data_IF_325611254917
#
_entry.id   IF_325611254917
#
_cell.length_a   1.000
_cell.length_b   1.000
_cell.length_c   1.000
_cell.angle_alpha   90.00
_cell.angle_beta   90.00
_cell.angle_gamma   90.00
#
_symmetry.space_group_name_H-M   'P 1'
#
loop_
_entity.id
_entity.type
_entity.pdbx_description
1 polymer ?
#
# COMPACT_ATOMS: atom_id res chain seq x y z
N UNK A 1 16.08 5.16 11.45
CA UNK A 1 15.02 5.54 10.13
C UNK A 1 15.52 6.58 9.04
N UNK A 2 15.38 5.82 7.81
CA UNK A 2 15.90 6.87 6.07
C UNK A 2 15.13 8.01 6.17
N UNK A 3 15.54 8.89 5.24
CA UNK A 3 14.55 9.59 4.95
C UNK A 3 13.61 8.54 3.75
N UNK A 4 12.43 9.22 3.85
CA UNK A 4 11.61 8.19 2.84
C UNK A 4 11.26 9.12 1.35
N UNK A 5 12.50 9.11 0.34
CA UNK A 5 13.02 10.13 -0.49
C UNK A 5 12.72 9.06 -1.90
N UNK A 6 12.73 9.97 -3.25
CA UNK A 6 13.32 9.49 -4.53
C UNK A 6 14.56 8.61 -4.59
N UNK A 7 15.52 9.26 -3.78
CA UNK A 7 16.91 8.65 -3.43
C UNK A 7 16.30 6.52 -2.42
N UNK A 8 16.37 7.01 -1.95
CA UNK A 8 16.14 5.39 -1.35
C UNK A 8 14.99 4.30 -1.73
N UNK A 9 13.94 4.85 -2.68
CA UNK A 9 13.09 4.25 -3.46
C UNK A 9 13.83 3.16 -4.64
N UNK A 10 14.68 4.30 -5.43
CA UNK A 10 15.88 3.93 -6.31
C UNK A 10 16.95 3.13 -5.69
N UNK A 11 17.50 3.35 -4.84
CA UNK A 11 18.40 2.64 -4.40
C UNK A 11 17.92 1.11 -3.77
N UNK A 12 16.71 0.86 -3.23
CA UNK A 12 15.63 -0.68 -3.14
C UNK A 12 14.97 -0.86 -4.50
N UNK A 13 15.04 -0.41 -5.55
CA UNK A 13 14.52 -0.75 -6.91
C UNK A 13 16.04 -1.30 -7.49
N UNK A 14 17.28 -0.50 -7.25
CA UNK A 14 18.59 -1.29 -7.94
C UNK A 14 18.92 -2.09 -7.31
N UNK A 15 18.80 -2.82 -5.97
CA UNK A 15 19.14 -3.93 -5.05
C UNK A 15 18.39 -4.95 -5.23
N UNK A 16 16.27 -4.65 -6.07
CA UNK A 16 15.56 -5.66 -6.26
C UNK A 16 16.31 -6.18 -7.38
N UNK A 17 16.35 -5.26 -8.76
CA UNK A 17 16.98 -5.70 -9.68
C UNK A 17 18.42 -6.39 -10.07
N UNK A 18 18.87 -6.26 -8.72
CA UNK A 18 20.19 -7.04 -8.58
C UNK A 18 20.02 -8.58 -8.55
N UNK A 19 18.93 -9.09 -7.75
CA UNK A 19 18.56 -10.17 -7.03
C UNK A 19 18.66 -11.12 -8.43
N UNK A 20 18.76 -12.14 -7.93
CA UNK A 20 19.11 -13.49 -8.94
C UNK A 20 17.44 -13.88 -8.95
N UNK A 21 17.01 -14.77 -10.13
CA UNK A 21 15.74 -15.03 -10.49
C UNK A 21 15.45 -15.88 -8.98
N UNK A 22 16.14 -17.12 -8.02
CA UNK A 22 15.58 -17.95 -7.07
C UNK A 22 15.40 -16.60 -5.77
N UNK A 23 16.43 -15.96 -5.69
CA UNK A 23 15.99 -14.79 -4.75
C UNK A 23 14.74 -14.16 -4.64
N UNK A 24 14.44 -13.63 -6.01
CA UNK A 24 13.21 -12.76 -6.42
C UNK A 24 11.81 -13.79 -6.20
N UNK A 25 11.91 -14.62 -6.96
CA UNK A 25 10.51 -15.90 -6.03
C UNK A 25 10.96 -15.82 -4.75
N UNK A 26 11.38 -16.26 -4.06
CA UNK A 26 11.81 -16.36 -2.91
C UNK A 26 11.23 -15.09 -2.22
N UNK A 27 11.54 -14.31 -2.39
CA UNK A 27 11.13 -12.75 -1.85
C UNK A 27 9.85 -12.16 -2.33
N UNK A 28 9.06 -12.73 -3.18
CA UNK A 28 7.84 -12.45 -3.50
C UNK A 28 6.92 -13.21 -3.18
N UNK A 29 7.43 -15.05 -2.75
CA UNK A 29 6.54 -15.47 -2.19
C UNK A 29 6.39 -15.71 -0.76
N UNK A 30 7.32 -14.46 -0.23
CA UNK A 30 7.61 -14.27 1.04
C UNK A 30 6.65 -12.87 1.44
N UNK A 31 6.72 -12.05 0.86
CA UNK A 31 5.73 -10.98 0.83
C UNK A 31 4.00 -11.08 0.58
N UNK A 32 3.79 -12.51 -0.06
CA UNK A 32 2.73 -12.71 -0.63
C UNK A 32 2.15 -13.49 0.74
N UNK A 33 2.83 -14.29 1.64
CA UNK A 33 2.63 -14.89 2.18
C UNK A 33 2.56 -13.94 3.60
N UNK A 34 3.52 -13.28 3.98
CA UNK A 34 3.18 -11.98 5.20
C UNK A 34 2.65 -11.13 4.78
N UNK A 35 2.12 -10.61 4.20
CA UNK A 35 1.28 -9.62 4.08
C UNK A 35 -0.16 -10.56 3.00
N UNK A 36 -1.15 -11.03 3.51
CA UNK A 36 -1.96 -11.58 2.82
C UNK A 36 -3.03 -10.67 2.46
N UNK A 37 -3.34 -9.28 3.41
CA UNK A 37 -4.68 -8.16 3.23
C UNK A 37 -4.46 -7.01 2.10
N UNK A 38 -2.73 -6.91 2.36
CA UNK A 38 -2.57 -6.05 1.06
C UNK A 38 -3.03 -7.19 -0.33
N UNK A 39 -2.01 -7.94 -0.57
CA UNK A 39 -2.49 -8.93 -1.75
C UNK A 39 -4.13 -8.95 -1.72
N UNK A 40 -4.89 -8.94 -0.76
CA UNK A 40 -6.21 -9.11 -1.37
C UNK A 40 -7.05 -8.01 -1.61
N UNK A 41 -6.44 -6.43 -0.62
CA UNK A 41 -7.02 -5.13 -0.86
C UNK A 41 -6.15 -5.04 -2.63
N UNK A 42 -4.65 -5.52 -3.18
CA UNK A 42 -4.95 -5.11 -4.74
C UNK A 42 -5.33 -5.71 -5.72
N UNK A 43 -5.71 -7.55 -4.98
CA UNK A 43 -6.67 -8.23 -6.19
C UNK A 43 -8.05 -7.27 -6.21
N UNK A 44 -8.71 -7.08 -5.11
CA UNK A 44 -9.95 -6.52 -4.81
C UNK A 44 -10.12 -5.29 -5.90
N UNK A 45 -9.08 -4.13 -6.08
CA UNK A 45 -8.84 -2.74 -6.86
C UNK A 45 -8.76 -3.22 -7.98
N UNK A 46 -8.49 -4.49 -8.73
CA UNK A 46 -7.33 -4.47 -9.94
C UNK A 46 -8.65 -5.77 -10.58
N UNK A 47 -9.15 -6.25 -9.95
CA UNK A 47 -9.69 -7.48 -10.44
C UNK A 47 -10.90 -7.42 -11.37
N UNK A 48 -10.74 -5.97 -12.01
CA UNK A 48 -11.88 -5.36 -13.63
C UNK A 48 -10.63 -5.40 -14.59
N UNK A 49 -9.22 -5.09 -13.83
CA UNK A 49 -8.44 -5.07 -15.13
C UNK A 49 -7.40 -6.08 -16.07
N UNK A 50 -6.72 -6.28 -16.28
CA UNK A 50 -5.91 -7.26 -17.03
C UNK A 50 -5.26 -8.01 -16.15
N UNK A 51 -4.17 -8.74 -16.22
CA UNK A 51 -3.82 -9.65 -15.60
C UNK A 51 -2.14 -8.75 -15.43
N UNK A 52 -1.99 -8.05 -16.48
CA UNK A 52 -0.86 -6.94 -16.37
C UNK A 52 -0.80 -6.06 -15.19
N UNK A 53 -2.03 -5.57 -15.13
CA UNK A 53 -2.39 -4.18 -14.40
C UNK A 53 -2.32 -5.21 -12.92
N UNK A 54 -3.04 -6.20 -12.91
CA UNK A 54 -2.87 -7.12 -11.42
C UNK A 54 -1.64 -6.90 -11.15
N UNK A 55 -0.48 -7.85 -12.20
CA UNK A 55 0.98 -7.92 -11.92
C UNK A 55 1.40 -7.01 -11.25
N UNK A 56 1.14 -5.78 -12.12
CA UNK A 56 1.91 -4.18 -11.61
C UNK A 56 1.51 -4.00 -10.47
N UNK A 57 0.45 -4.23 -9.92
CA UNK A 57 -0.18 -3.83 -8.52
C UNK A 57 0.32 -4.46 -7.45
N UNK A 58 0.57 -5.84 -7.26
CA UNK A 58 1.56 -7.13 -6.91
C UNK A 58 3.08 -6.42 -6.75
N UNK A 59 3.84 -6.40 -7.93
CA UNK A 59 4.77 -5.10 -8.10
C UNK A 59 5.01 -4.35 -7.33
N UNK A 60 4.49 -3.76 -7.52
CA UNK A 60 4.34 -1.83 -6.58
C UNK A 60 4.21 -1.90 -5.22
N UNK A 61 3.27 -3.02 -4.65
CA UNK A 61 2.97 -2.96 -3.08
C UNK A 61 4.39 -3.40 -2.84
N UNK A 62 4.70 -5.06 -3.35
CA UNK A 62 6.10 -5.37 -2.37
C UNK A 62 7.09 -4.29 -2.83
N UNK A 63 7.56 -3.63 -3.82
CA UNK A 63 8.82 -2.57 -4.05
C UNK A 63 8.11 -1.25 -2.51
N UNK A 64 6.63 -0.81 -2.50
CA UNK A 64 6.74 -0.31 -1.54
C UNK A 64 6.99 -0.84 0.14
N UNK A 65 6.78 -1.75 0.15
CA UNK A 65 6.58 -2.98 1.62
C UNK A 65 8.70 -2.99 1.47
N UNK A 66 9.00 -3.34 0.89
CA UNK A 66 10.99 -2.88 0.62
C UNK A 66 11.37 -1.53 1.42
N UNK A 67 10.87 -0.78 0.60
CA UNK A 67 10.89 0.61 0.82
C UNK A 67 10.74 1.18 2.17
N UNK A 68 9.71 0.53 2.54
CA UNK A 68 9.25 0.80 4.08
C UNK A 68 10.13 -0.07 4.78
N UNK A 69 10.22 -0.96 4.78
CA UNK A 69 11.52 -2.12 5.30
C UNK A 69 12.62 -1.45 5.34
N UNK A 70 13.52 -0.69 4.07
CA UNK A 70 14.74 -0.08 4.56
C UNK A 70 14.36 1.23 5.06
N UNK A 71 13.19 2.17 5.40
CA UNK A 71 12.75 3.08 5.93
C UNK A 71 13.02 2.95 7.61
N UNK A 72 12.60 2.08 7.99
CA UNK A 72 12.53 1.38 8.97
C UNK A 72 13.97 0.80 9.74
N UNK A 73 14.73 0.40 8.74
CA UNK A 73 15.58 -0.52 8.66
C UNK A 73 14.97 -1.89 9.93
N UNK A 74 13.78 -2.56 9.51
CA UNK A 74 13.65 -3.32 9.98
C UNK A 74 12.02 -4.35 9.03
N UNK A 75 12.08 -5.28 9.40
CA UNK A 75 10.97 -6.08 8.29
C UNK A 75 9.28 -5.60 8.99
N UNK A 76 8.43 -5.41 7.84
CA UNK A 76 7.50 -4.78 8.44
C UNK A 76 6.55 -6.37 8.67
N UNK A 77 5.83 -6.51 9.67
CA UNK A 77 5.06 -7.09 10.34
C UNK A 77 4.05 -7.34 9.72
N UNK A 78 2.99 -8.50 9.81
CA UNK A 78 1.67 -8.64 8.91
C UNK A 78 0.85 -8.01 9.70
N UNK A 79 0.05 -6.75 8.77
CA UNK A 79 -1.11 -6.19 9.02
C UNK A 79 -2.13 -6.61 9.28
N UNK A 80 -2.81 -6.52 10.24
CA UNK A 80 -4.62 -6.85 9.98
C UNK A 80 -5.14 -6.81 9.19
N UNK A 81 -6.41 -7.62 8.97
CA UNK A 81 -7.34 -6.88 7.87
C UNK A 81 -7.59 -5.60 8.13
N UNK A 82 -8.67 -5.49 9.65
CA UNK A 82 -9.04 -4.29 9.61
C UNK A 82 -8.20 -3.09 9.52
N UNK A 83 -6.92 -2.98 10.15
CA UNK A 83 -5.99 -2.78 9.77
C UNK A 83 -6.00 -1.74 8.36
N UNK A 84 -5.66 -2.82 6.96
CA UNK A 84 -5.89 -2.46 5.54
C UNK A 84 -7.02 -1.73 5.36
N UNK A 85 -7.85 -2.02 6.43
CA UNK A 85 -9.57 -1.79 5.55
C UNK A 85 -9.62 -0.38 6.15
N UNK A 86 -9.85 -0.28 7.20
CA UNK A 86 -9.39 1.31 7.98
C UNK A 86 -8.39 2.44 7.11
N UNK A 87 -6.98 1.91 6.94
CA UNK A 87 -6.21 2.86 6.01
C UNK A 87 -6.86 2.92 4.54
N UNK A 88 -7.23 2.37 3.89
CA UNK A 88 -8.47 2.39 2.71
C UNK A 88 -9.45 2.88 2.95
N UNK A 89 -10.20 2.94 4.01
CA UNK A 89 -11.42 4.43 4.62
C UNK A 89 -10.79 5.15 4.24
N UNK A 90 -10.00 5.65 4.90
CA UNK A 90 -9.65 6.77 5.10
C UNK A 90 -8.51 7.68 3.49
N UNK A 91 -7.66 6.46 3.00
CA UNK A 91 -7.27 7.09 1.44
C UNK A 91 -8.95 7.41 0.96
N UNK A 92 -9.86 6.57 0.32
CA UNK A 92 -11.06 6.61 -0.31
C UNK A 92 -11.72 8.47 0.38
N UNK A 93 -11.95 8.67 2.00
CA UNK A 93 -12.07 9.41 2.34
C UNK A 93 -11.61 10.75 2.00
N UNK A 94 -9.35 10.35 1.72
CA UNK A 94 -8.99 11.28 1.52
C UNK A 94 -9.27 11.90 -0.09
N UNK A 95 -9.58 10.96 -0.73
CA UNK A 95 -9.59 10.71 -2.52
C UNK A 95 -11.20 11.90 -2.48
N UNK A 96 -12.11 11.62 -2.13
CA UNK A 96 -13.42 11.58 -1.41
C UNK A 96 -13.39 13.86 -1.64
N UNK A 97 -12.59 13.76 -0.79
CA UNK A 97 -12.57 15.59 -0.24
C UNK A 97 -12.25 16.33 -1.57
N UNK A 98 -11.40 15.29 -2.50
CA UNK A 98 -10.95 16.00 -3.70
C UNK A 98 -12.19 15.86 -4.70
N UNK A 99 -12.82 15.10 -4.86
CA UNK A 99 -13.91 14.98 -6.04
C UNK A 99 -14.52 16.31 -6.08
N UNK A 100 -14.48 16.58 -7.76
CA UNK A 100 -14.68 17.99 -8.36
C UNK A 100 -13.69 19.11 -8.73
N UNK A 101 -12.40 18.94 -7.52
CA UNK A 101 -10.84 19.47 -7.94
C UNK A 101 -10.12 19.34 -8.73
N UNK A 102 -10.51 19.52 -10.00
CA UNK A 102 -9.58 19.40 -11.19
C UNK A 102 -8.49 17.89 -11.93
N UNK A 103 -7.92 17.84 -13.49
CA UNK A 103 -7.34 16.75 -14.02
C UNK A 103 -6.19 16.80 -12.80
N UNK A 104 -5.53 18.16 -11.99
CA UNK A 104 -4.36 17.89 -11.90
C UNK A 104 -4.03 17.25 -10.34
N UNK A 105 -5.27 16.54 -9.98
CA UNK A 105 -5.27 15.57 -8.65
C UNK A 105 -4.00 14.90 -8.25
N UNK A 106 -3.25 14.33 -8.92
CA UNK A 106 -1.66 13.97 -8.54
C UNK A 106 -0.73 14.92 -7.98
N UNK A 107 -0.74 16.36 -8.63
CA UNK A 107 -0.18 16.84 -8.32
C UNK A 107 -0.21 17.62 -7.14
N UNK A 108 -1.50 17.76 -5.92
CA UNK A 108 -1.94 18.17 -4.69
C UNK A 108 -1.92 17.27 -3.65
N UNK A 109 -1.10 16.32 -4.16
CA UNK A 109 -1.07 14.86 -3.32
C UNK A 109 0.04 15.16 -1.96
N UNK A 110 0.39 16.69 -1.70
CA UNK A 110 1.18 17.06 -0.48
C UNK A 110 0.49 17.16 0.61
N UNK A 111 -0.85 16.70 1.31
CA UNK A 111 -1.50 16.23 2.81
C UNK A 111 -1.74 15.09 2.78
N UNK A 112 -1.27 14.10 2.05
CA UNK A 112 -1.45 12.71 2.47
C UNK A 112 0.10 12.18 3.00
N UNK A 113 -0.16 10.78 3.85
CA UNK A 113 1.36 10.90 4.52
C UNK A 113 2.17 10.40 3.19
N UNK A 114 2.97 10.95 3.19
CA UNK A 114 4.33 10.81 2.26
C UNK A 114 3.86 11.19 0.86
N UNK A 115 3.75 12.63 0.66
CA UNK A 115 2.82 12.98 -0.55
C UNK A 115 3.47 12.76 -1.61
N UNK A 116 4.68 12.40 -1.77
CA UNK A 116 5.61 12.50 -2.91
C UNK A 116 5.79 11.04 -3.59
N UNK A 117 5.44 9.92 -2.32
CA UNK A 117 5.89 8.69 -2.86
C UNK A 117 4.93 7.95 -3.96
N UNK A 118 3.82 8.03 -3.34
CA UNK A 118 2.54 7.01 -3.97
C UNK A 118 2.40 7.79 -5.62
N UNK A 119 2.69 9.33 -6.09
CA UNK A 119 3.00 9.77 -7.62
C UNK A 119 3.68 9.21 -7.85
N UNK A 120 5.32 9.62 -7.09
CA UNK A 120 6.80 8.85 -7.93
C UNK A 120 6.64 6.88 -8.21
N UNK A 121 6.45 6.62 -7.14
CA UNK A 121 5.96 5.30 -7.61
C UNK A 121 5.55 4.69 -9.16
N UNK A 122 3.66 5.52 -9.26
CA UNK A 122 2.93 5.63 -10.51
C UNK A 122 3.78 6.49 -11.68
N UNK A 123 4.10 7.28 -11.54
CA UNK A 123 5.09 8.01 -12.85
C UNK A 123 6.47 7.02 -13.20
N UNK A 124 7.25 6.61 -12.30
CA UNK A 124 8.12 5.81 -12.45
C UNK A 124 7.98 4.37 -12.80
N UNK A 125 6.86 3.51 -12.04
CA UNK A 125 6.56 2.01 -12.79
C UNK A 125 5.41 1.78 -13.65
N UNK A 126 4.66 2.60 -13.64
CA UNK A 126 3.15 2.97 -14.49
C UNK A 126 3.28 3.76 -15.75
N UNK A 127 4.06 4.14 -16.31
CA UNK A 127 4.03 5.11 -17.47
C UNK A 127 3.14 5.36 -18.25
N UNK A 128 2.59 6.20 -18.93
CA UNK A 128 0.89 6.36 -19.71
C UNK A 128 1.20 5.83 -20.74
N UNK A 129 0.20 5.25 -21.55
CA UNK A 129 0.02 4.64 -23.03
C UNK A 129 -0.18 3.37 -23.43
N UNK A 130 -0.87 2.62 -22.38
CA UNK A 130 -0.90 1.18 -22.24
C UNK A 130 -2.39 1.00 -23.07
N UNK A 131 -3.46 2.00 -23.09
CA UNK A 131 -4.99 1.58 -22.99
C UNK A 131 -5.29 3.15 -23.78
N UNK A 132 -7.11 3.06 -24.08
CA UNK A 132 -7.38 4.72 -24.02
C UNK A 132 -7.41 5.58 -22.72
N UNK A 133 -7.65 6.36 -22.77
CA UNK A 133 -7.55 7.56 -21.89
C UNK A 133 -8.68 7.29 -20.45
N UNK A 134 -10.21 7.10 -20.85
CA UNK A 134 -10.57 6.11 -19.66
C UNK A 134 -10.27 5.46 -19.19
N UNK A 135 -9.60 4.33 -19.84
CA UNK A 135 -9.39 2.94 -19.15
C UNK A 135 -7.90 3.24 -18.14
N UNK A 136 -7.31 4.02 -18.66
CA UNK A 136 -5.93 4.09 -18.14
C UNK A 136 -6.19 5.27 -16.85
N UNK A 137 -6.89 6.56 -16.43
CA UNK A 137 -7.77 6.62 -15.53
C UNK A 137 -8.02 6.12 -14.55
N UNK A 138 -8.66 5.24 -14.73
CA UNK A 138 -9.29 3.75 -13.82
C UNK A 138 -7.88 3.16 -13.32
N UNK A 139 -7.47 2.26 -14.10
CA UNK A 139 -5.92 1.69 -13.47
C UNK A 139 -5.47 2.80 -12.50
N UNK A 140 -5.04 4.02 -13.14
CA UNK A 140 -3.88 4.79 -12.16
C UNK A 140 -4.91 5.05 -10.74
N UNK A 141 -6.20 5.47 -10.73
CA UNK A 141 -7.02 5.53 -9.70
C UNK A 141 -7.00 4.55 -9.11
N UNK A 142 -7.26 3.55 -9.09
CA UNK A 142 -7.23 1.83 -8.64
C UNK A 142 -5.64 2.06 -7.87
N UNK A 143 -4.86 2.00 -8.57
CA UNK A 143 -3.42 2.01 -8.32
C UNK A 143 -3.01 3.08 -7.36
N UNK A 144 -3.35 4.03 -7.36
CA UNK A 144 -3.28 5.16 -6.59
C UNK A 144 -3.65 5.04 -5.19
N UNK A 145 -5.29 4.60 -5.34
CA UNK A 145 -5.91 4.04 -3.63
C UNK A 145 -4.65 2.77 -3.26
N UNK A 146 -4.77 1.97 -4.28
CA UNK A 146 -4.10 0.45 -3.34
C UNK A 146 -2.81 1.13 -2.57
N UNK A 147 -2.26 2.23 -3.29
CA UNK A 147 -0.92 2.35 -2.48
C UNK A 147 -0.66 3.37 -2.04
N UNK A 148 -1.37 4.23 -1.65
CA UNK A 148 -2.17 5.27 -0.42
C UNK A 148 -2.73 4.65 0.45
N UNK A 149 -3.63 3.20 0.58
CA UNK A 149 -4.01 2.63 1.83
C UNK A 149 -2.58 1.84 2.29
N UNK A 150 -1.65 1.23 1.32
CA UNK A 150 -0.62 0.64 2.00
C UNK A 150 0.19 1.20 2.21
N UNK A 151 0.34 2.51 2.02
CA UNK A 151 1.28 3.43 2.51
C UNK A 151 1.18 3.79 3.50
N UNK A 152 -0.20 4.03 3.84
CA UNK A 152 -0.37 4.41 5.28
C UNK A 152 -0.51 3.60 6.26
N UNK A 153 -1.06 2.02 6.15
CA UNK A 153 -0.67 0.61 6.79
C UNK A 153 0.17 0.69 7.48
N UNK A 154 1.43 0.47 6.37
CA UNK A 154 2.84 0.14 6.64
C UNK A 154 3.53 1.29 7.53
N UNK A 155 3.23 2.39 7.47
CA UNK A 155 4.09 3.46 8.06
C UNK A 155 3.42 4.00 9.61
N UNK A 156 2.22 3.51 10.02
CA UNK A 156 1.15 3.85 10.81
C UNK A 156 0.59 2.69 11.68
N UNK A 157 1.71 1.53 11.77
CA UNK A 157 1.31 -0.49 11.77
C UNK A 157 0.91 -0.12 13.16
N UNK A 158 -0.39 -0.48 13.72
CA UNK A 158 -1.47 -0.59 14.96
C UNK A 158 -0.81 -1.73 16.05
N UNK A 159 0.34 -1.35 17.34
CA UNK A 159 0.77 -2.36 18.03
C UNK A 159 -0.44 -3.47 18.20
N UNK A 160 -0.15 -4.55 18.47
CA UNK A 160 -1.08 -5.60 18.61
C UNK A 160 -1.44 -5.56 20.52
N UNK A 161 -1.48 -4.81 21.08
CA UNK A 161 -2.22 -4.46 22.43
C UNK A 161 -2.90 -3.47 22.78
N UNK A 162 -4.28 -3.88 22.50
CA UNK A 162 -5.20 -3.26 22.89
C UNK A 162 -7.09 -3.86 22.63
N UNK A 163 -6.73 -4.97 22.95
CA UNK A 163 -7.98 -5.76 22.68
C UNK A 163 -8.69 -7.20 23.32
N UNK A 164 -7.90 -7.24 24.67
CA UNK A 164 -8.38 -8.35 25.71
C UNK A 164 -9.11 -7.85 26.92
N UNK A 165 -9.91 -7.33 26.58
CA UNK A 165 -10.72 -6.91 28.26
C UNK A 165 -12.27 -7.61 28.10
N UNK A 166 -11.98 -8.99 27.64
CA UNK A 166 -13.34 -9.57 28.17
C UNK A 166 -13.45 -9.56 29.76
N UNK A 167 -14.03 -8.40 30.02
CA UNK A 167 -15.12 -8.66 31.71
C UNK A 167 -15.63 -9.42 31.89
N UNK A 168 -15.28 -10.46 32.16
CA UNK A 168 -16.41 -11.58 32.59
C UNK A 168 -16.36 -11.41 34.04
N UNK A 169 -17.58 -10.63 34.32
CA UNK A 169 -17.49 -10.18 36.35
C UNK A 169 -18.85 -9.67 36.41
N UNK A 170 -19.59 -10.17 36.43
CA UNK A 170 -20.98 -9.76 37.28
C UNK A 170 -21.96 -10.77 37.18
N UNK A 171 -21.02 -11.37 38.60
CA UNK A 171 -22.34 -12.07 39.75
C UNK A 171 -22.94 -11.37 41.00
N UNK A 172 -24.31 -10.82 40.90
CA UNK A 172 -24.72 -10.25 42.16
C UNK A 172 -24.80 -11.55 42.75
N UNK A 173 -23.59 -11.38 44.26
CA UNK A 173 -24.11 -11.92 45.41
C UNK A 173 -25.00 -10.56 46.17
N UNK A 174 -26.52 -10.80 46.31
CA UNK A 174 -27.04 -9.78 47.37
C UNK A 174 -28.27 -10.38 48.06
N UNK A 175 -27.82 -11.01 49.39
CA UNK A 175 -28.68 -11.06 50.53
C UNK A 175 -29.58 -12.23 50.28
#
# INVERSE_FOLDING_TARGET
MRELDSTLVREVWEALCAYAPEQSEAEARAFVSRQPHLVALAQALTREFGRDVQKTALGLLFLLTKVVEAHREAPVPALARGHVARAYEAAVAWVDRWDGAEPRFLERSGEFPQPHLVPYLLGAFYPEGAGPPEYEAEVKGSLFLLLASAADALMNPVSPGGGAGEGEGERPEVC
#
